data_IF_432221472805
#
_entry.id   IF_432221472805
#
_cell.length_a   1.000
_cell.length_b   1.000
_cell.length_c   1.000
_cell.angle_alpha   90.00
_cell.angle_beta   90.00
_cell.angle_gamma   90.00
#
_symmetry.space_group_name_H-M   'P 1'
#
loop_
_entity.id
_entity.type
_entity.pdbx_description
1 polymer ?
#
# COMPACT_ATOMS: atom_id res chain seq x y z
N UNK A 1 22.58 17.63 -28.04
CA UNK A 1 22.69 16.51 -28.93
C UNK A 1 21.31 15.54 -28.31
N UNK A 2 20.87 15.23 -29.44
CA UNK A 2 19.53 14.42 -29.10
C UNK A 2 19.72 12.63 -28.82
N UNK A 3 19.49 11.96 -28.03
CA UNK A 3 19.18 10.44 -27.75
C UNK A 3 18.81 9.76 -29.01
N UNK A 4 19.49 8.70 -29.33
CA UNK A 4 19.10 7.77 -30.88
C UNK A 4 17.57 7.59 -30.41
N UNK A 5 17.13 7.64 -32.32
CA UNK A 5 15.32 7.36 -32.06
C UNK A 5 15.27 6.26 -31.50
N UNK A 6 16.02 5.00 -31.69
CA UNK A 6 15.69 3.92 -31.16
C UNK A 6 15.50 3.78 -29.83
N UNK A 7 16.07 4.25 -29.14
CA UNK A 7 16.70 4.59 -27.53
C UNK A 7 14.99 5.26 -27.11
N UNK A 8 14.98 6.13 -27.85
CA UNK A 8 13.50 7.12 -27.49
C UNK A 8 12.25 5.72 -27.66
N UNK A 9 12.18 5.06 -28.73
CA UNK A 9 11.38 3.83 -29.10
C UNK A 9 11.15 3.17 -27.32
N UNK A 10 12.24 2.81 -27.07
CA UNK A 10 12.88 1.86 -25.76
C UNK A 10 11.59 2.86 -24.51
N UNK A 11 12.12 4.04 -24.48
CA UNK A 11 11.61 4.86 -23.26
C UNK A 11 10.09 5.06 -23.70
N UNK A 12 9.92 5.39 -24.93
CA UNK A 12 8.19 5.71 -24.76
C UNK A 12 7.30 4.13 -24.84
N UNK A 13 7.88 2.97 -25.06
CA UNK A 13 7.24 1.86 -24.89
C UNK A 13 7.03 1.39 -22.93
N UNK A 14 8.49 1.56 -22.48
CA UNK A 14 7.94 1.70 -20.88
C UNK A 14 6.55 2.99 -20.53
N UNK A 15 6.82 4.25 -21.39
CA UNK A 15 5.56 4.68 -20.93
C UNK A 15 4.16 4.55 -21.31
N UNK A 16 4.15 3.33 -21.89
CA UNK A 16 2.77 3.11 -23.04
C UNK A 16 2.44 1.19 -22.37
N UNK A 17 3.53 0.97 -21.46
CA UNK A 17 3.05 -0.28 -20.36
C UNK A 17 1.84 -0.04 -20.02
N UNK A 18 0.54 -0.57 -20.18
CA UNK A 18 -0.39 -0.85 -19.61
C UNK A 18 -0.53 -2.16 -18.48
N UNK A 19 0.16 -3.00 -18.65
CA UNK A 19 0.29 -4.49 -18.03
C UNK A 19 1.77 -4.80 -17.77
N UNK A 20 2.07 -5.38 -16.67
CA UNK A 20 3.15 -6.10 -16.05
C UNK A 20 3.95 -6.76 -16.77
N UNK A 21 3.46 -7.67 -17.71
CA UNK A 21 3.60 -8.29 -19.10
C UNK A 21 4.25 -6.93 -20.00
N UNK A 22 3.88 -5.85 -20.46
CA UNK A 22 4.54 -5.00 -21.36
C UNK A 22 5.53 -4.68 -21.03
N UNK A 23 5.28 -4.17 -19.39
CA UNK A 23 6.16 -3.04 -18.67
C UNK A 23 7.35 -4.11 -18.90
N UNK A 24 7.20 -5.13 -18.60
CA UNK A 24 8.00 -6.32 -17.98
C UNK A 24 8.85 -6.46 -19.45
N UNK A 25 8.25 -6.77 -20.71
CA UNK A 25 8.96 -6.65 -22.27
C UNK A 25 9.86 -5.34 -21.96
N UNK A 26 9.50 -3.68 -22.03
CA UNK A 26 10.24 -2.70 -21.88
C UNK A 26 11.37 -2.87 -21.20
N UNK A 27 11.15 -3.48 -19.99
CA UNK A 27 12.23 -3.29 -19.27
C UNK A 27 13.36 -4.27 -20.00
N UNK A 28 13.29 -5.35 -20.19
CA UNK A 28 14.09 -6.50 -20.77
C UNK A 28 14.91 -5.63 -22.18
N UNK A 29 14.06 -4.78 -22.70
CA UNK A 29 15.04 -4.30 -23.69
C UNK A 29 16.00 -2.79 -23.25
N UNK A 30 15.28 -2.03 -21.79
CA UNK A 30 16.12 -1.19 -21.30
C UNK A 30 17.24 -2.05 -20.84
N UNK A 31 17.07 -3.22 -20.36
CA UNK A 31 18.49 -3.43 -20.05
C UNK A 31 19.31 -4.42 -21.22
N UNK A 32 18.84 -4.36 -22.11
CA UNK A 32 19.80 -4.54 -23.59
C UNK A 32 20.48 -3.74 -23.91
N UNK A 33 19.77 -2.26 -23.37
CA UNK A 33 20.67 -1.16 -23.89
C UNK A 33 21.76 -1.09 -22.82
N UNK A 34 21.50 -1.49 -21.79
CA UNK A 34 22.58 -1.42 -20.35
C UNK A 34 23.47 -2.04 -20.41
N UNK A 35 23.45 -3.33 -20.90
CA UNK A 35 24.42 -4.23 -21.21
C UNK A 35 25.33 -4.12 -22.55
N UNK A 36 24.57 -3.28 -23.27
CA UNK A 36 25.90 -3.42 -24.82
C UNK A 36 26.75 -2.82 -24.78
N UNK A 37 27.80 -2.38 -25.94
CA UNK A 37 28.69 -1.88 -25.87
C UNK A 37 28.39 -0.18 -26.29
N UNK A 38 27.27 0.07 -25.68
CA UNK A 38 26.79 1.47 -25.93
C UNK A 38 27.11 2.82 -25.07
N UNK A 39 27.90 3.56 -25.85
CA UNK A 39 28.21 4.08 -25.22
C UNK A 39 27.26 5.82 -24.25
N UNK A 40 25.99 5.63 -24.72
CA UNK A 40 25.27 6.32 -24.19
C UNK A 40 24.25 6.07 -22.96
N UNK A 41 25.08 4.99 -22.29
CA UNK A 41 23.64 4.24 -21.41
C UNK A 41 23.85 5.47 -19.72
N UNK A 42 24.47 6.27 -19.46
CA UNK A 42 24.21 7.02 -18.13
C UNK A 42 23.20 8.44 -18.91
N UNK A 43 23.32 8.54 -20.51
CA UNK A 43 22.42 9.08 -21.13
C UNK A 43 21.14 9.07 -21.12
N UNK A 44 21.15 7.27 -21.73
CA UNK A 44 19.65 6.99 -21.38
C UNK A 44 19.07 6.81 -20.06
N UNK A 45 19.88 6.42 -19.29
CA UNK A 45 19.00 5.95 -17.55
C UNK A 45 18.90 7.54 -17.47
N UNK A 46 19.66 8.69 -17.75
CA UNK A 46 19.17 10.12 -16.87
C UNK A 46 17.45 10.59 -17.77
N UNK A 47 17.71 10.13 -19.36
CA UNK A 47 16.42 10.24 -20.10
C UNK A 47 15.21 10.02 -19.60
N UNK A 48 15.24 8.36 -19.59
CA UNK A 48 14.48 7.76 -18.33
C UNK A 48 14.09 7.55 -17.41
N UNK A 49 14.71 8.01 -16.63
CA UNK A 49 14.42 9.05 -14.90
C UNK A 49 13.79 10.05 -14.82
N UNK A 50 14.15 11.01 -15.87
CA UNK A 50 13.48 11.78 -15.92
C UNK A 50 11.75 11.78 -16.16
N UNK A 51 11.89 10.89 -17.62
CA UNK A 51 10.41 10.63 -17.42
C UNK A 51 9.59 9.86 -16.76
N UNK A 52 10.04 9.28 -16.09
CA UNK A 52 9.90 8.09 -14.75
C UNK A 52 9.20 8.91 -13.41
N UNK A 53 10.22 9.97 -13.92
CA UNK A 53 9.57 11.11 -12.60
C UNK A 53 8.67 12.21 -12.85
N UNK A 54 8.74 12.38 -14.39
CA UNK A 54 7.63 12.82 -14.74
C UNK A 54 6.47 12.21 -14.62
N UNK A 55 6.00 11.23 -15.14
CA UNK A 55 4.97 10.14 -15.22
C UNK A 55 4.11 10.54 -13.80
N UNK A 56 5.47 9.84 -12.29
CA UNK A 56 4.96 9.91 -10.80
C UNK A 56 4.92 11.20 -10.49
N UNK A 57 5.63 12.25 -11.05
CA UNK A 57 4.95 13.61 -10.27
C UNK A 57 3.75 13.85 -10.86
N UNK A 58 3.38 14.03 -12.16
CA UNK A 58 2.10 14.20 -12.81
C UNK A 58 0.90 13.73 -11.96
N UNK A 59 1.11 12.44 -11.60
CA UNK A 59 -0.24 11.62 -11.20
C UNK A 59 -0.43 12.12 -10.02
N UNK A 60 0.61 12.62 -9.16
CA UNK A 60 0.42 13.23 -7.87
C UNK A 60 -0.30 14.47 -8.09
N UNK A 61 0.15 15.33 -9.27
CA UNK A 61 -0.92 16.12 -9.35
C UNK A 61 -2.09 16.26 -9.64
N UNK A 62 -2.49 15.21 -10.97
CA UNK A 62 -3.77 15.10 -10.92
C UNK A 62 -4.17 14.61 -9.87
N UNK A 63 -3.69 14.20 -8.93
CA UNK A 63 -4.38 13.73 -7.75
C UNK A 63 -5.17 14.76 -6.80
N UNK A 64 -3.66 15.96 -7.05
CA UNK A 64 -4.08 17.40 -6.15
C UNK A 64 -4.81 18.29 -7.04
N UNK A 65 -5.02 18.45 -8.21
CA UNK A 65 -5.84 19.42 -9.00
C UNK A 65 -7.45 18.40 -9.38
N UNK A 66 -7.33 17.25 -8.85
CA UNK A 66 -8.67 17.13 -9.24
C UNK A 66 -9.88 17.79 -8.34
N UNK A 67 -10.70 18.75 -9.38
CA UNK A 67 -11.84 19.04 -8.85
C UNK A 67 -12.63 17.82 -8.04
N UNK A 68 -12.13 17.10 -7.62
CA UNK A 68 -13.31 15.66 -7.09
C UNK A 68 -12.96 15.96 -5.25
N UNK A 69 -14.33 16.70 -5.13
CA UNK A 69 -14.47 16.26 -3.05
C UNK A 69 -14.62 14.77 -2.97
N UNK A 70 -13.74 14.36 -3.35
CA UNK A 70 -13.89 12.66 -3.20
C UNK A 70 -12.39 12.34 -3.00
N UNK A 71 -11.22 13.27 -3.16
CA UNK A 71 -9.75 12.47 -2.60
C UNK A 71 -9.76 12.94 -1.18
N UNK A 72 -9.30 11.94 -0.77
CA UNK A 72 -8.46 11.72 0.97
C UNK A 72 -7.41 12.16 0.47
N UNK A 73 -6.62 13.53 1.32
CA UNK A 73 -5.75 14.42 1.34
C UNK A 73 -4.36 13.02 1.62
N UNK A 74 -3.20 12.96 1.13
CA UNK A 74 -2.05 12.48 1.12
C UNK A 74 -2.22 11.19 0.87
N UNK A 75 -3.45 10.37 0.40
CA UNK A 75 -3.87 9.24 -0.27
C UNK A 75 -4.11 9.31 -1.96
N UNK A 76 -3.38 8.67 -2.45
CA UNK A 76 -2.74 8.36 -3.73
C UNK A 76 -3.47 6.73 -4.60
N UNK A 77 -4.25 6.77 -5.23
CA UNK A 77 -4.86 5.54 -6.23
C UNK A 77 -4.42 5.74 -7.64
N UNK A 78 -3.61 5.09 -7.80
CA UNK A 78 -2.99 4.72 -9.42
C UNK A 78 -3.89 3.46 -9.96
N UNK A 79 -4.26 3.89 -11.04
CA UNK A 79 -5.19 3.01 -11.38
C UNK A 79 -4.13 2.10 -12.89
N UNK A 80 -5.17 0.86 -13.05
CA UNK A 80 -4.55 -0.15 -13.32
C UNK A 80 -3.76 -0.25 -14.35
N UNK A 81 -3.59 1.09 -15.49
CA UNK A 81 -3.29 1.22 -16.57
C UNK A 81 -1.77 1.97 -16.48
N UNK A 82 -1.91 2.39 -15.04
CA UNK A 82 -0.22 3.48 -14.75
C UNK A 82 0.48 2.89 -13.53
N UNK A 83 -0.04 2.05 -12.70
CA UNK A 83 0.46 1.44 -11.69
C UNK A 83 1.68 0.63 -12.16
N UNK A 84 1.94 0.13 -12.91
CA UNK A 84 3.15 -0.78 -12.86
C UNK A 84 4.16 0.05 -13.06
N UNK A 85 4.12 1.00 -14.07
CA UNK A 85 4.69 1.94 -14.33
C UNK A 85 5.40 3.01 -13.48
N UNK A 86 4.41 3.45 -12.93
CA UNK A 86 4.46 4.09 -11.62
C UNK A 86 5.08 3.50 -10.44
N UNK A 87 4.44 2.68 -10.07
CA UNK A 87 5.59 1.50 -9.35
C UNK A 87 7.05 1.02 -9.50
N UNK A 88 7.35 0.94 -10.29
CA UNK A 88 8.88 0.54 -11.35
C UNK A 88 9.29 2.25 -11.22
N UNK A 89 9.05 3.23 -11.60
CA UNK A 89 9.63 4.43 -11.52
C UNK A 89 10.21 4.90 -10.15
N UNK A 90 9.60 4.54 -8.72
CA UNK A 90 9.70 4.70 -7.50
C UNK A 90 10.93 4.04 -7.47
N UNK A 91 11.29 2.82 -7.70
CA UNK A 91 12.32 2.01 -7.74
C UNK A 91 13.69 2.18 -8.42
N UNK A 92 13.44 2.99 -9.60
CA UNK A 92 14.42 3.02 -10.34
C UNK A 92 15.36 4.27 -10.47
N UNK A 93 14.09 5.90 -10.08
CA UNK A 93 14.68 6.99 -9.65
C UNK A 93 15.65 7.40 -8.99
N UNK A 94 15.94 6.43 -7.50
CA UNK A 94 16.95 6.73 -6.94
C UNK A 94 17.61 6.58 -7.29
N UNK A 95 17.92 5.72 -8.51
CA UNK A 95 19.75 4.96 -8.99
C UNK A 95 20.45 5.65 -9.61
N UNK A 96 21.52 6.11 -9.50
CA UNK A 96 22.65 7.35 -10.38
C UNK A 96 23.12 6.17 -11.11
N UNK A 97 23.73 4.76 -10.26
CA UNK A 97 24.84 4.22 -10.74
C UNK A 97 24.68 3.04 -11.27
N UNK A 98 25.20 2.50 -12.89
CA UNK A 98 24.66 1.53 -14.07
C UNK A 98 24.59 0.14 -13.38
N UNK A 99 25.43 0.10 -12.51
CA UNK A 99 25.43 -1.57 -11.89
C UNK A 99 23.89 -1.60 -11.06
N UNK A 100 23.89 -0.73 -9.94
CA UNK A 100 22.95 -0.85 -9.35
C UNK A 100 21.42 -0.84 -9.58
N UNK A 101 21.89 -0.01 -11.12
CA UNK A 101 20.12 0.24 -11.83
C UNK A 101 20.04 -1.05 -12.65
N UNK A 102 20.85 -1.31 -13.16
CA UNK A 102 21.16 -3.41 -14.05
C UNK A 102 20.57 -4.26 -12.69
N UNK A 103 20.87 -4.04 -11.55
CA UNK A 103 20.46 -5.17 -10.45
C UNK A 103 18.94 -4.93 -9.92
N UNK A 104 18.84 -3.69 -10.51
CA UNK A 104 17.10 -3.29 -10.02
C UNK A 104 16.42 -3.89 -10.73
N UNK A 105 16.87 -3.41 -12.31
CA UNK A 105 16.20 -3.44 -13.55
C UNK A 105 15.70 -5.53 -13.87
N UNK A 106 17.01 -6.23 -13.33
CA UNK A 106 16.76 -7.50 -13.42
C UNK A 106 15.67 -8.03 -12.38
N UNK A 107 16.14 -7.35 -10.86
CA UNK A 107 14.57 -7.66 -9.91
C UNK A 107 13.33 -7.28 -10.36
N UNK A 108 12.95 -6.53 -11.33
CA UNK A 108 12.23 -5.59 -11.42
C UNK A 108 11.50 -6.87 -12.70
N UNK A 109 12.50 -7.18 -13.66
CA UNK A 109 11.89 -8.23 -14.41
C UNK A 109 11.16 -9.19 -14.17
N UNK A 110 12.46 -9.68 -13.52
CA UNK A 110 11.96 -11.25 -12.14
C UNK A 110 10.69 -11.51 -11.58
N UNK A 111 10.52 -10.07 -10.97
CA UNK A 111 9.32 -10.43 -10.27
C UNK A 111 8.47 -9.94 -11.52
N UNK A 112 8.11 -9.24 -12.44
CA UNK A 112 6.97 -9.26 -13.04
C UNK A 112 6.63 -10.50 -13.87
N UNK A 113 7.85 -11.03 -14.16
CA UNK A 113 8.14 -12.22 -14.93
C UNK A 113 7.43 -13.58 -14.19
N UNK A 114 7.79 -13.92 -12.90
CA UNK A 114 7.96 -15.15 -11.88
C UNK A 114 6.94 -15.16 -11.26
N UNK A 115 6.35 -13.93 -10.45
CA UNK A 115 5.29 -13.35 -9.42
C UNK A 115 4.06 -13.44 -9.92
N UNK A 116 4.08 -12.92 -11.09
CA UNK A 116 2.43 -12.53 -11.66
C UNK A 116 1.88 -13.18 -12.67
N UNK A 117 0.63 -13.05 -12.81
CA UNK A 117 -0.07 -14.24 -14.09
C UNK A 117 -0.68 -13.18 -14.49
N UNK A 118 -1.36 -13.54 -15.43
CA UNK A 118 -2.67 -12.75 -16.31
C UNK A 118 -4.05 -12.58 -14.90
N UNK A 119 -5.28 -11.84 -14.76
CA UNK A 119 -5.49 -11.55 -13.70
C UNK A 119 -6.79 -12.61 -13.82
N UNK A 120 -7.17 -13.33 -12.68
CA UNK A 120 -8.37 -14.26 -12.59
C UNK A 120 -9.56 -14.14 -12.32
N UNK A 121 -9.87 -13.03 -11.71
CA UNK A 121 -11.20 -12.38 -11.08
C UNK A 121 -10.91 -11.01 -11.65
N UNK A 122 -11.77 -10.19 -11.24
CA UNK A 122 -11.96 -8.52 -11.44
C UNK A 122 -11.81 -7.91 -9.88
N UNK A 123 -10.66 -7.23 -9.80
CA UNK A 123 -10.39 -6.40 -8.85
C UNK A 123 -11.07 -4.97 -8.80
N UNK A 124 -11.23 -4.33 -7.57
CA UNK A 124 -11.28 -2.93 -7.48
C UNK A 124 -10.96 -2.10 -8.56
N UNK A 125 -11.89 -1.39 -8.90
CA UNK A 125 -12.02 -0.43 -9.98
C UNK A 125 -11.06 1.07 -8.88
N UNK A 126 -10.60 1.87 -9.63
CA UNK A 126 -9.94 2.96 -8.79
C UNK A 126 -11.26 3.85 -8.23
N UNK A 127 -12.86 4.43 -8.88
CA UNK A 127 -13.89 4.50 -8.17
C UNK A 127 -14.39 3.64 -7.24
N UNK A 128 -14.18 2.76 -6.96
CA UNK A 128 -14.70 1.82 -5.88
C UNK A 128 -13.67 1.76 -4.67
N UNK A 129 -12.35 1.88 -5.00
CA UNK A 129 -11.48 2.48 -3.93
C UNK A 129 -11.78 3.10 -3.45
N UNK A 130 -11.40 4.80 -4.22
CA UNK A 130 -11.92 5.74 -3.82
C UNK A 130 -12.89 5.96 -2.66
N UNK A 131 -14.47 5.48 -3.17
CA UNK A 131 -15.71 5.17 -2.51
C UNK A 131 -15.47 4.89 -1.29
N UNK A 132 -14.62 3.94 -0.81
CA UNK A 132 -14.20 2.64 0.24
C UNK A 132 -13.02 3.86 0.86
N UNK A 133 -12.22 4.84 0.53
CA UNK A 133 -11.68 5.36 0.86
C UNK A 133 -12.31 6.56 1.52
N UNK A 134 -12.98 7.13 1.35
CA UNK A 134 -13.92 8.14 1.64
C UNK A 134 -15.05 7.83 2.69
N UNK A 135 -15.29 6.97 2.29
CA UNK A 135 -16.01 5.97 3.94
C UNK A 135 -15.38 6.28 5.03
N UNK A 136 -14.19 5.46 4.78
CA UNK A 136 -13.32 5.22 6.23
C UNK A 136 -12.75 6.62 6.47
N UNK A 137 -12.36 7.68 5.62
CA UNK A 137 -12.12 8.91 5.77
C UNK A 137 -13.21 9.95 6.68
N UNK A 138 -14.62 9.95 5.84
CA UNK A 138 -15.63 10.60 6.68
C UNK A 138 -16.37 9.74 7.96
N UNK A 139 -15.83 8.57 8.17
CA UNK A 139 -16.70 7.61 9.23
C UNK A 139 -15.68 7.59 10.33
N UNK A 140 -14.53 7.59 10.49
CA UNK A 140 -13.32 7.68 11.38
C UNK A 140 -12.17 8.61 11.53
N UNK A 141 -12.41 9.43 10.37
CA UNK A 141 -10.85 9.84 9.84
C UNK A 141 -9.63 9.79 9.80
N UNK A 142 -9.42 8.46 9.27
CA UNK A 142 -8.29 6.86 9.90
C UNK A 142 -6.98 8.13 8.75
N UNK A 143 -6.68 8.72 7.59
CA UNK A 143 -6.56 9.24 6.68
C UNK A 143 -5.44 10.05 7.21
N UNK A 144 -6.12 11.22 8.37
CA UNK A 144 -5.31 12.21 9.57
C UNK A 144 -4.55 11.27 10.14
N UNK A 145 -4.44 10.44 10.49
CA UNK A 145 -3.80 9.36 11.13
C UNK A 145 -2.87 8.88 10.39
N UNK A 146 -2.86 7.65 9.34
CA UNK A 146 -1.89 7.02 8.27
C UNK A 146 -1.06 8.10 7.89
N UNK A 147 -1.57 9.03 7.39
CA UNK A 147 -0.85 10.35 6.36
C UNK A 147 0.03 11.08 6.75
N UNK A 148 -0.20 10.74 8.40
CA UNK A 148 0.44 12.13 9.41
C UNK A 148 1.81 12.74 8.94
N UNK A 149 2.80 11.39 8.85
CA UNK A 149 3.89 11.66 8.77
C UNK A 149 4.22 11.71 6.81
N UNK A 150 4.11 10.80 6.53
CA UNK A 150 4.10 10.39 4.63
C UNK A 150 2.33 10.55 3.66
N UNK A 151 2.66 10.26 2.90
CA UNK A 151 1.99 9.76 1.96
C UNK A 151 1.89 8.02 1.75
N UNK A 152 0.24 7.96 1.45
CA UNK A 152 -0.27 6.73 1.48
C UNK A 152 -0.37 6.40 -0.25
N UNK A 153 0.63 5.60 -0.97
CA UNK A 153 -0.05 4.99 -2.23
C UNK A 153 -0.47 3.63 -2.21
N UNK A 154 -1.53 3.70 -3.63
CA UNK A 154 -2.01 2.75 -3.64
C UNK A 154 -1.98 2.20 -4.81
N UNK A 155 -1.71 1.23 -5.25
CA UNK A 155 -1.25 0.58 -6.60
C UNK A 155 -2.15 -0.29 -7.22
N UNK A 156 -2.99 -0.07 -8.18
CA UNK A 156 -4.11 -1.24 -8.60
C UNK A 156 -3.30 -2.04 -9.93
N UNK A 157 -2.96 -3.05 -9.58
CA UNK A 157 -2.55 -3.96 -10.97
C UNK A 157 -3.05 -4.57 -11.28
N UNK A 158 -3.58 -4.66 -12.91
CA UNK A 158 -4.01 -5.55 -13.67
C UNK A 158 -3.64 -6.98 -13.93
N UNK A 159 -2.95 -7.47 -12.89
CA UNK A 159 -2.37 -8.63 -12.58
C UNK A 159 -2.54 -9.53 -11.52
N UNK A 160 -2.60 -10.79 -11.37
CA UNK A 160 -3.09 -11.41 -10.36
C UNK A 160 -1.37 -11.93 -9.52
N UNK A 161 -1.11 -11.39 -8.52
CA UNK A 161 0.00 -11.98 -7.69
C UNK A 161 -0.11 -13.96 -7.71
N UNK A 162 1.14 -14.68 -8.08
CA UNK A 162 1.02 -16.34 -7.61
C UNK A 162 0.70 -16.53 -6.22
N UNK A 163 1.25 -15.90 -5.40
CA UNK A 163 1.15 -16.26 -3.84
C UNK A 163 0.09 -15.39 -2.84
N UNK A 164 -0.39 -13.84 -3.18
CA UNK A 164 -0.87 -12.98 -2.56
C UNK A 164 -1.77 -12.33 -3.34
N UNK A 165 -2.56 -11.58 -2.64
CA UNK A 165 -4.30 -11.17 -2.96
C UNK A 165 -3.83 -9.83 -2.96
N UNK A 166 -2.42 -9.01 -2.06
CA UNK A 166 -2.35 -8.12 -1.80
C UNK A 166 -0.62 -8.13 -1.16
N UNK A 167 0.01 -6.81 -1.21
CA UNK A 167 1.23 -6.93 -0.34
C UNK A 167 1.53 -5.19 0.06
N UNK A 168 1.75 -4.95 1.45
CA UNK A 168 2.22 -3.84 1.25
C UNK A 168 4.04 -3.55 1.51
N UNK A 169 4.31 -2.59 0.83
CA UNK A 169 5.72 -2.28 1.04
C UNK A 169 6.31 -0.83 1.71
N UNK A 170 6.76 -0.86 2.52
CA UNK A 170 7.68 0.02 2.81
C UNK A 170 8.42 0.63 3.15
N UNK A 171 9.15 1.75 2.48
CA UNK A 171 10.14 1.65 2.87
C UNK A 171 10.13 3.43 2.74
N UNK A 172 11.35 3.39 3.16
CA UNK A 172 12.81 4.70 4.11
C UNK A 172 13.15 5.27 2.97
N UNK A 173 13.30 6.62 2.84
CA UNK A 173 14.47 7.10 2.32
C UNK A 173 15.60 7.20 3.13
N UNK A 174 16.46 6.84 2.27
CA UNK A 174 17.94 6.97 2.77
C UNK A 174 18.78 8.16 3.13
N UNK A 175 18.21 9.08 3.04
CA UNK A 175 18.51 10.39 3.90
C UNK A 175 17.17 10.90 4.23
N UNK A 176 16.32 9.71 4.82
CA UNK A 176 15.34 10.57 5.69
C UNK A 176 14.59 9.34 6.31
N UNK A 177 15.59 8.54 7.24
CA UNK A 177 15.62 6.96 7.22
C UNK A 177 13.87 7.25 8.73
N UNK A 178 13.91 8.22 9.00
CA UNK A 178 12.54 8.17 10.17
C UNK A 178 10.81 9.08 9.00
N UNK A 179 11.29 8.81 7.99
CA UNK A 179 10.33 9.25 6.91
C UNK A 179 9.55 7.36 6.40
N UNK A 180 8.89 6.83 6.52
CA UNK A 180 8.16 5.76 5.79
C UNK A 180 7.36 5.71 5.11
N UNK A 181 7.24 5.46 4.13
CA UNK A 181 6.23 5.51 3.33
C UNK A 181 5.60 4.61 2.65
N UNK A 182 4.04 4.45 3.09
CA UNK A 182 3.32 3.20 2.51
C UNK A 182 2.95 3.14 1.25
N UNK A 183 3.08 1.75 0.18
CA UNK A 183 2.93 1.29 -0.58
C UNK A 183 2.18 0.66 -0.86
N UNK A 184 0.66 0.56 -0.80
CA UNK A 184 -0.35 -1.03 -1.17
C UNK A 184 -0.17 -0.95 -2.47
N UNK A 185 0.17 -2.79 -2.70
CA UNK A 185 0.08 -3.25 -3.97
C UNK A 185 -0.70 -3.84 -3.99
N UNK A 186 -2.12 -3.25 -4.57
CA UNK A 186 -3.19 -4.20 -4.49
C UNK A 186 -3.10 -5.14 -5.60
N UNK A 187 -3.73 -6.42 -5.85
CA UNK A 187 -3.29 -7.61 -7.18
C UNK A 187 -4.92 -7.80 -6.99
N UNK A 188 -5.22 -8.68 -8.47
CA UNK A 188 -6.13 -9.52 -8.58
C UNK A 188 -5.97 -10.75 -7.91
N UNK A 189 -6.91 -11.23 -7.36
CA UNK A 189 -7.01 -12.51 -6.21
C UNK A 189 -6.25 -13.52 -7.39
N UNK A 190 -5.53 -14.50 -6.73
CA UNK A 190 -4.49 -15.19 -7.59
C UNK A 190 -5.73 -16.51 -8.07
N UNK A 191 -6.90 -16.53 -7.23
CA UNK A 191 -7.94 -17.88 -6.97
C UNK A 191 -9.32 -16.93 -7.22
N UNK A 192 -10.18 -17.63 -7.82
CA UNK A 192 -11.56 -17.22 -7.78
C UNK A 192 -12.21 -17.27 -6.26
N UNK A 193 -11.52 -17.70 -5.35
CA UNK A 193 -12.05 -18.64 -3.69
C UNK A 193 -11.40 -17.96 -2.92
N UNK A 194 -10.36 -16.52 -2.96
CA UNK A 194 -9.65 -16.11 -2.14
C UNK A 194 -10.50 -14.86 -1.93
N UNK A 195 -10.93 -14.16 -0.33
CA UNK A 195 -11.05 -13.31 -0.04
C UNK A 195 -11.61 -12.17 -0.89
N UNK A 196 -12.90 -11.50 -0.82
CA UNK A 196 -13.32 -10.11 -1.17
C UNK A 196 -12.45 -9.12 -1.15
N UNK A 197 -12.22 -8.19 -2.23
CA UNK A 197 -11.27 -7.32 -2.90
C UNK A 197 -11.37 -6.23 -1.68
N UNK A 198 -12.73 -5.80 -1.41
CA UNK A 198 -12.90 -4.99 -0.66
C UNK A 198 -12.07 -4.91 0.88
N UNK A 199 -13.12 -6.50 1.23
CA UNK A 199 -12.07 -6.96 2.55
C UNK A 199 -10.14 -6.59 2.64
N UNK A 200 -9.88 -7.28 1.42
CA UNK A 200 -8.48 -7.04 1.16
C UNK A 200 -7.84 -5.63 1.43
N UNK A 201 -8.42 -4.88 0.94
CA UNK A 201 -8.65 -3.32 0.87
C UNK A 201 -8.13 -2.92 2.07
N UNK A 202 -9.41 -2.69 3.32
CA UNK A 202 -9.75 -2.90 4.49
C UNK A 202 -8.34 -3.23 5.38
N UNK A 203 -8.01 -4.52 5.25
CA UNK A 203 -6.91 -5.26 5.72
C UNK A 203 -5.80 -4.79 5.83
N UNK A 204 -5.51 -3.98 4.46
CA UNK A 204 -4.24 -3.18 4.00
C UNK A 204 -4.13 -2.11 4.73
N UNK A 205 -5.34 -1.64 4.80
CA UNK A 205 -5.65 -0.15 5.35
C UNK A 205 -5.28 -0.39 6.88
N UNK A 206 -5.84 -1.67 7.59
CA UNK A 206 -5.43 -2.25 8.69
C UNK A 206 -4.01 -2.27 9.38
N UNK A 207 -3.14 -2.75 8.34
CA UNK A 207 -1.49 -2.74 8.20
C UNK A 207 -0.76 -1.57 8.48
N UNK A 208 -1.84 -0.25 7.75
CA UNK A 208 -1.44 1.17 7.49
C UNK A 208 -1.19 1.70 8.70
N UNK A 209 -2.76 1.33 9.56
CA UNK A 209 -3.36 2.24 10.72
C UNK A 209 -1.83 1.59 11.83
N UNK A 210 -1.78 0.37 11.74
CA UNK A 210 -0.34 -0.66 12.84
C UNK A 210 0.74 0.06 12.48
N UNK A 211 1.36 0.19 11.84
CA UNK A 211 2.69 1.35 11.40
C UNK A 211 2.21 2.67 11.57
N UNK A 212 1.30 3.08 11.47
CA UNK A 212 1.39 4.44 11.96
C UNK A 212 1.33 4.86 12.86
N UNK A 213 0.68 3.86 14.11
CA UNK A 213 0.65 4.03 15.66
C UNK A 213 1.77 3.42 16.19
N UNK A 214 2.81 2.36 15.55
CA UNK A 214 4.27 1.49 16.28
C UNK A 214 4.86 2.14 15.51
N UNK A 215 5.19 2.93 14.53
CA UNK A 215 6.23 3.33 13.63
C UNK A 215 7.65 1.85 13.45
N UNK A 216 7.07 0.94 13.28
CA UNK A 216 7.49 -0.45 13.41
C UNK A 216 6.77 -1.48 12.52
N UNK A 217 7.50 -2.13 11.16
CA UNK A 217 6.84 -2.93 10.35
C UNK A 217 6.75 -4.48 11.26
N UNK A 218 5.38 -4.89 11.49
CA UNK A 218 5.18 -6.16 12.56
C UNK A 218 4.99 -6.35 13.88
N UNK A 219 4.94 -4.57 14.36
CA UNK A 219 4.52 -4.41 15.53
C UNK A 219 3.56 -3.67 15.43
N UNK A 220 2.59 -3.99 16.53
CA UNK A 220 1.13 -3.73 16.68
C UNK A 220 0.95 -3.14 18.46
N UNK A 221 0.18 -2.14 18.85
CA UNK A 221 -0.15 -1.75 19.82
C UNK A 221 -0.17 -2.59 20.83
N UNK A 222 0.70 -2.33 22.00
CA UNK A 222 0.21 -3.50 23.39
C UNK A 222 -1.00 -3.58 23.84
N UNK A 223 -1.64 -2.72 23.73
CA UNK A 223 -3.16 -2.37 24.40
C UNK A 223 -4.14 -3.52 23.23
N UNK A 224 -3.76 -4.00 22.31
CA UNK A 224 -4.64 -4.72 21.27
C UNK A 224 -3.72 -5.98 21.68
N UNK A 225 -2.93 -6.65 22.41
CA UNK A 225 -2.36 -7.84 23.17
C UNK A 225 -3.33 -7.97 24.08
N UNK A 226 -3.79 -6.76 24.78
CA UNK A 226 -3.87 -7.03 26.20
C UNK A 226 -5.84 -7.12 26.47
N UNK A 227 -6.18 -6.23 24.95
CA UNK A 227 -7.71 -6.98 24.99
C UNK A 227 -7.59 -7.82 23.87
N UNK A 228 -6.83 -8.74 23.42
CA UNK A 228 -6.98 -10.13 23.30
C UNK A 228 -7.12 -11.39 24.10
N UNK A 229 -6.33 -11.04 25.18
CA UNK A 229 -6.27 -11.58 26.15
C UNK A 229 -7.85 -12.06 26.69
N UNK A 230 -8.89 -10.62 27.25
CA UNK A 230 -10.59 -11.02 27.32
C UNK A 230 -11.08 -12.00 26.40
N UNK A 231 -10.22 -12.24 25.72
CA UNK A 231 -10.81 -13.61 24.78
C UNK A 231 -10.19 -15.10 24.55
N UNK A 232 -9.43 -14.85 25.94
CA UNK A 232 -8.55 -16.32 26.40
C UNK A 232 -7.55 -16.55 24.86
N UNK A 233 -7.22 -15.42 24.07
CA UNK A 233 -6.33 -15.44 23.19
C UNK A 233 -4.67 -14.61 23.10
N UNK A 234 -3.80 -15.30 22.99
CA UNK A 234 -2.21 -15.33 23.43
C UNK A 234 -1.50 -15.06 22.40
N UNK A 235 -1.55 -13.63 22.19
CA UNK A 235 -0.93 -13.06 21.04
C UNK A 235 0.35 -12.45 21.57
N UNK A 236 1.45 -12.82 20.26
CA UNK A 236 3.04 -12.20 20.73
C UNK A 236 3.14 -10.95 19.52
N UNK A 237 4.12 -10.13 20.43
CA UNK A 237 4.36 -8.88 19.52
C UNK A 237 4.94 -9.12 18.75
N UNK A 238 5.44 -8.40 17.13
CA UNK A 238 6.50 -8.23 16.50
C UNK A 238 6.27 -10.13 15.95
N UNK A 239 5.20 -10.02 15.85
CA UNK A 239 4.81 -11.25 14.41
C UNK A 239 4.31 -11.05 13.32
N UNK A 240 4.26 -11.61 12.26
CA UNK A 240 3.53 -11.87 10.85
C UNK A 240 2.02 -11.64 11.02
N UNK A 241 2.30 -13.11 12.09
CA UNK A 241 0.65 -13.26 12.27
C UNK A 241 -0.14 -12.62 12.63
N UNK A 242 0.77 -11.66 14.09
CA UNK A 242 -0.14 -10.50 15.16
C UNK A 242 -0.69 -9.63 14.35
N UNK A 243 0.33 -9.17 13.09
CA UNK A 243 0.16 -7.88 12.43
C UNK A 243 -1.29 -8.43 11.75
N UNK A 244 -1.23 -9.52 11.08
CA UNK A 244 -2.53 -9.83 10.28
C UNK A 244 -3.84 -10.13 10.83
N UNK A 245 -3.63 -10.61 12.14
CA UNK A 245 -4.61 -10.27 12.92
C UNK A 245 -4.93 -9.28 13.61
N UNK A 246 -4.33 -8.26 13.27
CA UNK A 246 -4.55 -6.74 13.86
C UNK A 246 -5.40 -6.47 12.80
N UNK A 247 -4.99 -6.47 11.37
CA UNK A 247 -5.89 -6.09 10.12
C UNK A 247 -6.65 -6.50 10.36
N UNK A 248 -6.81 -8.11 10.28
CA UNK A 248 -8.40 -8.55 9.84
C UNK A 248 -9.18 -8.09 10.92
N UNK A 249 -9.04 -7.89 12.50
CA UNK A 249 -10.19 -7.86 13.54
C UNK A 249 -10.24 -6.30 12.91
N UNK A 250 -9.70 -5.53 12.58
CA UNK A 250 -9.50 -4.07 12.05
C UNK A 250 -10.65 -3.94 10.83
N UNK A 251 -10.50 -4.76 9.97
CA UNK A 251 -11.03 -5.07 8.70
C UNK A 251 -12.88 -5.64 9.29
N UNK A 252 -13.20 -5.82 10.14
CA UNK A 252 -13.87 -6.86 11.20
C UNK A 252 -14.47 -5.61 11.72
N UNK A 253 -14.11 -4.68 12.53
CA UNK A 253 -14.85 -3.02 12.78
C UNK A 253 -15.33 -2.33 12.38
N UNK A 254 -14.38 -2.19 10.79
CA UNK A 254 -14.79 -1.50 9.90
C UNK A 254 -16.36 -1.85 9.63
N UNK A 255 -16.05 -2.75 9.01
CA UNK A 255 -16.94 -3.65 7.63
C UNK A 255 -18.19 -3.68 8.61
N UNK A 256 -18.32 -4.75 10.11
CA UNK A 256 -19.32 -5.06 10.50
C UNK A 256 -20.37 -3.50 10.58
N UNK A 257 -21.65 -3.53 10.34
CA UNK A 257 -22.44 -2.58 10.47
C UNK A 257 -22.65 -1.64 9.63
N UNK A 258 -21.77 -1.87 8.32
CA UNK A 258 -21.76 -1.06 7.09
C UNK A 258 -22.14 -2.07 6.28
N UNK A 259 -22.15 -0.81 4.58
CA UNK A 259 -22.90 -1.05 3.49
C UNK A 259 -21.25 -2.41 3.06
N UNK A 260 -19.97 -2.77 3.65
CA UNK A 260 -19.27 -3.57 3.09
C UNK A 260 -19.27 -4.69 3.75
N UNK A 261 -20.47 -4.95 4.79
CA UNK A 261 -20.92 -6.01 5.90
C UNK A 261 -20.63 -7.49 5.11
N UNK A 262 -21.58 -7.54 4.01
CA UNK A 262 -21.44 -8.68 2.90
C UNK A 262 -20.32 -9.31 2.26
N UNK A 263 -18.89 -7.88 2.54
CA UNK A 263 -17.90 -8.89 2.15
C UNK A 263 -17.31 -8.96 2.98
N UNK A 264 -16.94 -9.26 4.17
CA UNK A 264 -16.56 -10.23 5.25
C UNK A 264 -16.58 -11.51 6.01
N UNK A 265 -16.75 -12.35 5.70
CA UNK A 265 -17.04 -13.43 5.84
C UNK A 265 -16.42 -13.91 7.32
N UNK A 266 -15.71 -13.45 7.98
CA UNK A 266 -15.36 -13.02 9.32
C UNK A 266 -16.05 -12.62 10.56
N UNK A 267 -17.28 -11.37 10.09
CA UNK A 267 -17.96 -11.05 10.96
C UNK A 267 -18.99 -12.06 11.08
N UNK A 268 -19.50 -12.95 10.26
CA UNK A 268 -20.30 -14.40 11.04
C UNK A 268 -19.45 -15.09 11.59
N UNK A 269 -18.27 -15.29 12.41
CA UNK A 269 -17.61 -16.33 12.57
C UNK A 269 -17.43 -15.65 13.99
N UNK A 270 -17.51 -14.13 14.34
CA UNK A 270 -17.74 -13.97 16.12
C UNK A 270 -18.84 -13.68 16.49
N UNK A 271 -19.21 -14.23 17.95
CA UNK A 271 -20.06 -13.63 18.40
C UNK A 271 -20.21 -11.99 19.22
N UNK A 272 -21.53 -11.81 18.91
CA UNK A 272 -21.72 -10.11 19.17
C UNK A 272 -21.03 -9.70 20.50
N UNK A 273 -20.66 -10.55 21.32
CA UNK A 273 -19.74 -9.63 22.71
C UNK A 273 -18.29 -9.24 21.60
N UNK A 274 -18.41 -10.34 20.92
CA UNK A 274 -16.55 -10.42 20.27
C UNK A 274 -16.14 -8.85 19.44
N UNK A 275 -17.72 -8.85 18.74
CA UNK A 275 -17.55 -7.77 17.77
C UNK A 275 -17.73 -6.50 18.67
N UNK A 276 -18.51 -6.32 19.66
CA UNK A 276 -18.63 -5.12 20.40
C UNK A 276 -17.02 -4.88 21.45
N UNK A 277 -16.35 -5.88 21.41
CA UNK A 277 -15.25 -5.59 22.21
C UNK A 277 -14.16 -5.14 21.35
N UNK A 278 -14.08 -5.67 19.74
CA UNK A 278 -13.77 -4.98 18.99
C UNK A 278 -14.23 -3.41 18.33
N UNK A 279 -15.30 -3.14 18.49
CA UNK A 279 -15.50 -1.89 18.30
C UNK A 279 -15.36 -0.76 19.33
N UNK A 280 -14.90 -1.33 20.45
CA UNK A 280 -15.20 -0.63 21.44
C UNK A 280 -13.56 0.08 21.36
N UNK A 281 -12.66 -1.27 21.15
CA UNK A 281 -11.41 -1.08 21.20
C UNK A 281 -11.01 -0.29 20.23
N UNK A 282 -11.41 -0.19 18.97
CA UNK A 282 -11.13 0.55 17.66
C UNK A 282 -11.17 1.85 17.89
N UNK A 283 -12.49 2.18 18.48
CA UNK A 283 -12.71 3.35 18.65
C UNK A 283 -12.41 4.48 19.38
N UNK A 284 -11.70 3.53 20.65
CA UNK A 284 -11.40 4.37 21.67
C UNK A 284 -9.69 4.82 20.76
N UNK A 285 -9.07 3.95 20.40
CA UNK A 285 -7.72 3.39 19.73
C UNK A 285 -7.67 4.92 18.62
N UNK A 286 -8.56 4.82 17.85
CA UNK A 286 -8.76 6.11 16.09
C UNK A 286 -8.79 7.13 17.38
N UNK A 287 -9.65 7.55 18.20
CA UNK A 287 -10.37 8.33 18.71
C UNK A 287 -8.99 8.95 19.51
N UNK A 288 -7.94 8.15 20.03
CA UNK A 288 -6.85 8.83 21.37
C UNK A 288 -5.57 8.86 19.88
N UNK A 289 -5.90 8.19 19.14
CA UNK A 289 -4.86 8.64 18.28
C UNK A 289 -5.17 10.20 17.18
N UNK A 290 -6.21 10.23 16.96
CA UNK A 290 -6.90 11.73 16.02
C UNK A 290 -6.39 12.89 16.99
N UNK A 291 -6.74 12.55 18.36
CA UNK A 291 -6.32 13.60 19.29
C UNK A 291 -4.62 14.03 19.76
N UNK A 292 -4.25 12.27 19.79
CA UNK A 292 -2.86 12.90 19.62
C UNK A 292 -2.29 12.75 18.37
N UNK A 293 -2.35 13.20 17.43
CA UNK A 293 -1.68 12.75 16.22
C UNK A 293 -0.35 13.77 15.57
N UNK A 294 -0.15 15.10 15.91
CA UNK A 294 0.89 15.59 16.18
C UNK A 294 2.53 14.71 17.27
N UNK A 295 1.68 14.00 18.28
CA UNK A 295 2.51 13.46 18.81
C UNK A 295 3.17 12.44 17.77
N UNK A 296 1.98 11.60 17.40
CA UNK A 296 2.08 10.68 15.97
C UNK A 296 3.13 10.54 15.29
N UNK A 297 3.57 12.21 14.64
CA UNK A 297 4.55 12.41 14.55
C UNK A 297 6.28 12.02 14.19
N UNK A 298 6.19 11.65 15.47
CA UNK A 298 7.72 11.71 16.71
C UNK A 298 7.38 10.11 17.37
N UNK A 299 6.57 10.00 17.73
CA UNK A 299 6.48 8.57 18.95
C UNK A 299 5.30 7.34 18.60
N UNK A 300 5.45 6.40 19.02
CA UNK A 300 4.55 5.18 19.28
C UNK A 300 3.54 6.03 19.85
N UNK A 301 1.56 5.45 19.54
CA UNK A 301 1.30 6.10 20.20
C UNK A 301 0.43 4.31 20.53
N UNK A 302 -0.32 4.13 21.52
CA UNK A 302 -0.87 3.62 22.54
C UNK A 302 -1.97 3.93 23.42
N UNK A 303 -3.18 3.27 23.65
CA UNK A 303 -3.81 3.03 25.18
C UNK A 303 -3.40 2.72 25.74
N UNK A 304 -3.64 2.70 26.99
CA UNK A 304 -4.21 1.90 27.84
C UNK A 304 -5.19 1.17 27.71
N UNK A 305 -5.27 -0.24 27.60
CA UNK A 305 -6.44 -0.80 28.13
C UNK A 305 -6.69 -1.67 29.12
N UNK A 306 -7.90 -1.50 29.88
CA UNK A 306 -7.97 -2.30 31.02
C UNK A 306 -9.10 -3.16 30.70
N UNK A 307 -8.97 -4.39 31.49
CA UNK A 307 -9.99 -5.54 31.45
C UNK A 307 -11.18 -5.53 31.79
N UNK A 308 -11.80 -4.25 32.63
CA UNK A 308 -13.20 -3.96 32.82
C UNK A 308 -13.58 -3.54 30.86
N UNK A 309 -13.04 -3.37 29.72
CA UNK A 309 -12.98 -3.10 28.28
C UNK A 309 -13.43 -1.85 27.69
N UNK A 310 -12.79 -1.01 29.13
CA UNK A 310 -12.43 0.80 28.68
C UNK A 310 -10.95 0.98 28.48
N UNK A 311 -10.90 1.67 27.74
CA UNK A 311 -9.49 2.74 27.81
C UNK A 311 -9.48 3.88 29.13
N UNK A 312 -8.20 3.78 29.15
CA UNK A 312 -7.85 4.69 29.88
C UNK A 312 -6.73 6.03 29.35
N UNK A 313 -7.25 6.89 29.21
CA UNK A 313 -6.26 7.70 28.38
C UNK A 313 -5.15 8.20 29.33
N UNK A 314 -4.05 7.76 28.44
CA UNK A 314 -2.37 8.34 29.43
C UNK A 314 -2.14 9.86 28.70
#
# INVERSE_FOLDING_TARGET
MDLDKDLWNIIENVRRAESANDLCKSLKDCLCVLESKNANKRKFINYLNEYLLNIGGVHRLDALLGDNAETVRNVYVHDYKKAPVIYASHLLISISNIRDYKVRLRKLIDMFENEFNEPKTVGLSKKQVNKILNFLQFKYGIFDIITCKTELEIFLFNNSHKQFNSFCEVFSEASQPETYHNRFILTFASRSEEHDPCQVLIHEIGHALQLALSHQVMMIPESFIEMNKELDVHLKNNTVVTSDVFADVFSVFVMNKSYLAEHNDLISIFPSRVLDLFERYFTELIKYAFDNREKLKTKKLDIIWSNDGKAVKV
#
